data_IF_773885808448
#
_entry.id   IF_773885808448
#
_cell.length_a   1.000
_cell.length_b   1.000
_cell.length_c   1.000
_cell.angle_alpha   90.00
_cell.angle_beta   90.00
_cell.angle_gamma   90.00
#
_symmetry.space_group_name_H-M   'P 1'
#
loop_
_entity.id
_entity.type
_entity.pdbx_description
1 polymer ?
#
# COMPACT_ATOMS: atom_id res chain seq x y z
N UNK A 1 -9.72 -3.48 -27.06
CA UNK A 1 -9.65 -3.72 -26.24
C UNK A 1 -8.50 -2.95 -25.55
N UNK A 2 -8.77 -1.66 -24.92
CA UNK A 2 -7.73 -0.47 -24.94
C UNK A 2 -8.58 0.54 -23.61
N UNK A 3 -8.59 -0.09 -22.77
CA UNK A 3 -8.68 1.13 -21.69
C UNK A 3 -7.38 1.11 -21.23
N UNK A 4 -7.19 3.22 -21.57
CA UNK A 4 -6.18 3.72 -21.26
C UNK A 4 -6.20 4.04 -19.81
N UNK A 5 -5.49 3.97 -18.80
CA UNK A 5 -5.36 4.64 -17.34
C UNK A 5 -5.26 6.13 -17.69
N UNK A 6 -6.03 7.10 -17.45
CA UNK A 6 -6.12 8.08 -17.13
C UNK A 6 -6.99 8.29 -16.26
N UNK A 7 -6.73 8.03 -15.19
CA UNK A 7 -7.20 8.78 -13.91
C UNK A 7 -6.04 9.59 -13.18
N UNK A 8 -5.73 11.00 -13.75
CA UNK A 8 -4.92 12.07 -12.90
C UNK A 8 -6.24 12.95 -12.28
N UNK A 9 -5.79 13.08 -10.89
CA UNK A 9 -6.63 14.11 -10.37
C UNK A 9 -7.72 14.63 -9.99
N UNK A 10 -8.12 14.41 -8.58
CA UNK A 10 -8.20 15.81 -7.87
C UNK A 10 -8.87 15.24 -6.42
N UNK A 11 -8.60 15.49 -5.35
CA UNK A 11 -8.68 16.29 -4.33
C UNK A 11 -9.61 16.06 -3.45
N UNK A 12 -9.42 14.25 -2.96
CA UNK A 12 -9.92 13.53 -1.44
C UNK A 12 -8.96 12.15 -1.06
N UNK A 13 -8.08 12.56 -0.21
CA UNK A 13 -7.47 11.84 0.36
C UNK A 13 -8.29 11.21 1.09
N UNK A 14 -8.73 10.51 0.36
CA UNK A 14 -9.69 9.41 1.32
C UNK A 14 -8.37 8.57 1.93
N UNK A 15 -8.65 8.52 3.49
CA UNK A 15 -7.61 7.98 3.74
C UNK A 15 -7.98 6.28 3.79
N UNK A 16 -8.78 6.22 3.14
CA UNK A 16 -8.96 4.26 2.69
C UNK A 16 -8.03 4.28 1.27
N UNK A 17 -8.13 5.68 0.34
CA UNK A 17 -7.18 4.94 -0.76
C UNK A 17 -5.67 5.41 -0.40
N UNK A 18 -5.05 6.20 0.69
CA UNK A 18 -4.23 5.94 1.08
C UNK A 18 -3.49 5.04 1.37
N UNK A 19 -4.72 4.30 2.50
CA UNK A 19 -4.14 2.77 2.90
C UNK A 19 -4.04 1.91 2.06
N UNK A 20 -4.47 1.77 0.85
CA UNK A 20 -4.68 0.87 -0.62
C UNK A 20 -3.27 1.46 -1.47
N UNK A 21 -3.13 2.50 -1.42
CA UNK A 21 -1.61 2.72 -2.20
C UNK A 21 -0.48 2.49 -1.03
N UNK A 22 -0.98 2.51 0.26
CA UNK A 22 0.61 1.64 0.79
C UNK A 22 0.72 0.53 1.13
N UNK A 23 -0.52 -0.44 1.35
CA UNK A 23 -0.76 -2.14 1.08
C UNK A 23 0.03 -2.48 -0.19
N UNK A 24 0.09 -1.76 -1.32
CA UNK A 24 0.56 -1.69 -2.48
C UNK A 24 1.70 -1.88 -2.78
N UNK A 25 2.47 -0.76 -1.94
CA UNK A 25 3.91 -0.31 -1.66
C UNK A 25 4.40 -1.11 -0.97
N UNK A 26 3.75 -1.85 0.23
CA UNK A 26 4.29 -2.56 1.07
C UNK A 26 4.73 -3.97 0.41
N UNK A 27 4.06 -4.22 -1.16
CA UNK A 27 4.15 -5.47 -1.66
C UNK A 27 5.36 -5.31 -2.80
N UNK A 28 5.63 -4.12 -3.18
CA UNK A 28 5.89 -4.14 -4.03
C UNK A 28 7.99 -4.49 -3.83
N UNK A 29 8.86 -4.88 -5.16
CA UNK A 29 9.74 -5.40 -5.00
C UNK A 29 11.09 -4.22 -4.74
N UNK A 30 10.95 -3.16 -4.36
CA UNK A 30 11.44 -1.81 -3.92
C UNK A 30 11.66 -2.00 -2.79
N UNK A 31 12.87 -1.66 -2.10
CA UNK A 31 13.30 -2.03 -1.00
C UNK A 31 12.78 -0.37 -0.17
N UNK A 32 13.13 0.62 -1.11
CA UNK A 32 12.70 2.16 -0.42
C UNK A 32 11.45 2.22 0.00
N UNK A 33 10.29 2.49 -1.11
CA UNK A 33 8.72 2.00 -1.49
C UNK A 33 8.34 1.23 -0.10
N UNK A 34 8.88 -0.22 0.16
CA UNK A 34 8.43 -1.05 1.19
C UNK A 34 8.74 -0.31 2.27
N UNK A 35 9.93 0.30 2.80
CA UNK A 35 9.83 0.83 4.38
C UNK A 35 9.11 2.32 4.29
N UNK A 36 9.25 3.12 3.25
CA UNK A 36 7.76 4.12 2.87
C UNK A 36 6.58 4.27 3.53
N UNK A 37 5.71 2.83 2.92
CA UNK A 37 4.36 2.33 2.97
C UNK A 37 4.66 1.94 4.39
N UNK A 38 5.10 1.48 4.75
CA UNK A 38 5.79 0.86 6.04
C UNK A 38 5.67 1.78 7.50
N UNK A 39 6.06 3.41 7.17
CA UNK A 39 6.67 4.14 8.07
C UNK A 39 5.07 5.18 8.14
N UNK A 40 4.54 5.48 7.04
CA UNK A 40 3.35 5.53 6.68
C UNK A 40 2.11 5.04 7.25
N UNK A 41 1.77 3.65 7.30
CA UNK A 41 1.46 3.55 8.11
C UNK A 41 1.09 3.24 9.46
N UNK A 42 2.18 2.84 10.01
CA UNK A 42 2.78 3.21 11.92
C UNK A 42 2.35 4.53 12.21
N UNK A 43 2.46 5.53 10.84
CA UNK A 43 1.95 6.60 11.42
C UNK A 43 0.30 7.33 11.51
N UNK A 44 -0.04 6.50 10.36
CA UNK A 44 -1.65 5.86 10.39
C UNK A 44 -2.22 5.14 11.39
N UNK A 45 -1.35 4.76 12.51
CA UNK A 45 -2.01 3.49 13.80
C UNK A 45 -1.65 2.30 13.45
N UNK A 46 -1.37 2.00 12.35
CA UNK A 46 -1.40 0.50 12.32
C UNK A 46 -0.73 -0.08 12.94
N UNK A 47 -0.51 -1.61 14.09
CA UNK A 47 0.48 -1.88 14.27
C UNK A 47 1.04 -2.27 13.28
N UNK A 48 2.64 -2.90 13.91
CA UNK A 48 3.70 -3.48 13.40
C UNK A 48 3.66 -4.64 12.97
N UNK A 49 2.85 -5.63 14.08
CA UNK A 49 2.55 -6.80 13.68
C UNK A 49 1.14 -7.19 12.29
N UNK A 50 0.94 -5.86 12.28
CA UNK A 50 -0.82 -5.88 11.37
C UNK A 50 -0.14 -5.71 9.84
N UNK A 51 1.30 -4.94 9.64
CA UNK A 51 1.82 -4.61 8.80
C UNK A 51 2.59 -5.59 8.30
N UNK A 52 3.36 -6.65 9.13
CA UNK A 52 4.17 -7.78 8.65
C UNK A 52 2.93 -8.79 8.50
N UNK A 53 1.84 -9.06 8.76
CA UNK A 53 1.02 -9.71 8.38
C UNK A 53 0.73 -9.71 7.28
N UNK A 54 0.01 -8.20 6.91
CA UNK A 54 -0.06 -8.15 5.55
C UNK A 54 1.01 -8.75 4.27
N UNK A 55 2.55 -8.43 4.72
CA UNK A 55 3.48 -8.76 3.94
C UNK A 55 3.62 -10.24 3.71
N UNK A 56 2.56 -10.68 4.45
CA UNK A 56 3.58 -12.33 4.66
C UNK A 56 1.66 -13.30 3.90
N UNK A 57 0.68 -12.41 4.54
CA UNK A 57 -0.33 -13.23 3.63
C UNK A 57 -0.90 -13.37 2.21
N UNK A 58 0.35 -12.39 0.93
CA UNK A 58 0.63 -13.05 0.00
C UNK A 58 1.25 -13.96 -0.30
N UNK A 59 1.83 -14.68 0.80
CA UNK A 59 2.93 -15.50 0.40
C UNK A 59 2.51 -16.96 -0.08
N UNK A 60 1.41 -16.97 0.41
CA UNK A 60 0.85 -18.10 0.67
C UNK A 60 -0.69 -18.10 -0.83
N UNK A 61 -0.76 -17.52 -1.74
CA UNK A 61 -1.81 -17.11 -2.99
C UNK A 61 -0.80 -17.57 -3.89
N UNK A 62 0.28 -18.37 -3.53
CA UNK A 62 0.71 -19.71 -5.21
C UNK A 62 0.29 -21.05 -5.24
#
# INVERSE_FOLDING_TARGET
MTSNQLLSNDKTKNPDLMAHECRTCLMCADPERRRCARDRMLSEGFRKVEIDHLQLSNKTAH
#
